data_IF_352897536096
#
_entry.id   IF_352897536096
#
_cell.length_a   1.000
_cell.length_b   1.000
_cell.length_c   1.000
_cell.angle_alpha   90.00
_cell.angle_beta   90.00
_cell.angle_gamma   90.00
#
_symmetry.space_group_name_H-M   'P 1'
#
loop_
_entity.id
_entity.type
_entity.pdbx_description
1 polymer ?
#
# COMPACT_ATOMS: atom_id res chain seq x y z
N UNK A 1 9.95 22.51 -3.70
CA UNK A 1 10.26 21.94 -2.60
C UNK A 1 11.46 20.53 -2.86
N UNK A 2 12.68 20.63 -1.82
CA UNK A 2 13.04 19.41 -1.80
C UNK A 2 12.62 18.55 -0.85
N UNK A 3 12.56 17.25 -0.86
CA UNK A 3 11.82 16.01 0.16
C UNK A 3 12.83 16.55 1.45
N UNK A 4 12.29 16.50 2.38
CA UNK A 4 12.95 16.78 4.03
C UNK A 4 12.28 15.45 4.69
N UNK A 5 13.43 15.24 5.73
CA UNK A 5 13.59 14.17 6.75
C UNK A 5 11.94 13.54 7.01
N UNK A 6 10.69 14.01 7.17
CA UNK A 6 10.04 13.62 7.46
C UNK A 6 9.23 13.13 6.39
N UNK A 7 9.19 13.11 5.11
CA UNK A 7 8.61 12.74 3.57
C UNK A 7 9.69 11.19 3.66
N UNK A 8 11.07 11.06 4.16
CA UNK A 8 11.77 9.93 3.67
C UNK A 8 10.93 8.99 5.07
N UNK A 9 10.87 9.66 6.50
CA UNK A 9 10.51 8.84 7.06
C UNK A 9 8.67 8.29 6.76
N UNK A 10 8.09 9.04 6.41
CA UNK A 10 6.38 8.56 5.87
C UNK A 10 6.94 7.77 4.57
N UNK A 11 7.29 7.94 3.84
CA UNK A 11 7.83 6.48 2.56
C UNK A 11 8.26 5.53 2.94
N UNK A 12 9.35 5.61 4.10
CA UNK A 12 10.09 4.32 4.46
C UNK A 12 9.22 3.17 4.86
N UNK A 13 8.44 4.52 6.29
CA UNK A 13 7.54 3.55 6.56
C UNK A 13 6.54 2.74 5.91
N UNK A 14 5.82 3.20 4.63
CA UNK A 14 4.96 3.17 4.31
C UNK A 14 5.25 1.69 3.44
N UNK A 15 6.83 1.58 3.17
CA UNK A 15 7.30 0.55 2.37
C UNK A 15 7.63 -0.85 3.16
N UNK A 16 8.19 -0.26 4.65
CA UNK A 16 8.25 -1.06 5.58
C UNK A 16 6.67 -1.98 5.84
N UNK A 17 5.98 -1.42 6.05
CA UNK A 17 4.74 -1.77 6.56
C UNK A 17 3.59 -2.39 5.60
N UNK A 18 4.00 -2.19 4.10
CA UNK A 18 3.85 -3.07 3.57
C UNK A 18 4.50 -4.46 3.59
N UNK A 19 5.64 -4.49 3.27
CA UNK A 19 6.52 -5.34 3.49
C UNK A 19 6.05 -6.27 4.23
N UNK A 20 6.70 -5.60 5.93
CA UNK A 20 6.21 -6.53 7.16
C UNK A 20 4.54 -7.06 6.71
N UNK A 21 3.18 -6.65 6.01
CA UNK A 21 2.27 -6.99 5.90
C UNK A 21 2.43 -8.38 5.24
N UNK A 22 2.61 -7.85 4.23
CA UNK A 22 2.86 -9.08 3.04
C UNK A 22 3.73 -10.37 3.42
N UNK A 23 5.17 -10.41 4.00
CA UNK A 23 5.99 -11.50 4.17
C UNK A 23 5.84 -11.94 5.81
N UNK A 24 5.05 -10.92 7.36
CA UNK A 24 4.88 -11.48 8.35
C UNK A 24 3.26 -12.22 8.95
N UNK A 25 2.47 -11.52 7.99
CA UNK A 25 0.87 -11.83 7.12
C UNK A 25 0.73 -12.63 6.24
N UNK A 26 1.66 -12.87 5.34
CA UNK A 26 0.71 -13.75 4.00
C UNK A 26 0.01 -12.92 3.76
N UNK A 27 -0.30 -11.80 3.96
CA UNK A 27 -2.03 -10.80 3.12
C UNK A 27 -1.83 -10.53 2.25
N UNK A 28 -1.49 -12.16 1.17
CA UNK A 28 -1.39 -11.91 -0.51
C UNK A 28 -2.29 -13.53 -0.86
N UNK A 29 -2.72 -13.45 -1.79
CA UNK A 29 -2.87 -14.88 -2.48
C UNK A 29 -2.69 -14.20 -4.49
N UNK A 30 -2.35 -15.27 -5.23
CA UNK A 30 -2.17 -15.29 -6.57
C UNK A 30 -3.59 -15.77 -7.40
N UNK A 31 -3.90 -14.83 -8.15
CA UNK A 31 -4.91 -15.16 -9.23
C UNK A 31 -4.51 -15.92 -10.94
N UNK A 32 -5.01 -15.71 -11.26
CA UNK A 32 -5.06 -15.89 -13.01
C UNK A 32 -6.27 -15.36 -13.29
N UNK A 33 -6.73 -14.62 -14.37
CA UNK A 33 -7.78 -14.13 -14.38
C UNK A 33 -7.75 -13.13 -15.48
N UNK A 34 -9.30 -12.61 -15.74
CA UNK A 34 -9.22 -11.53 -17.08
C UNK A 34 -9.30 -10.08 -16.56
N UNK A 35 -8.82 -9.28 -17.26
CA UNK A 35 -8.73 -7.85 -16.91
C UNK A 35 -10.13 -7.21 -18.06
N UNK A 36 -11.15 -6.61 -17.47
CA UNK A 36 -12.43 -6.13 -17.92
C UNK A 36 -11.88 -4.80 -18.31
N UNK A 37 -12.40 -4.12 -19.72
CA UNK A 37 -12.43 -2.79 -20.62
C UNK A 37 -13.37 -2.22 -19.35
N UNK A 38 -12.84 -0.71 -19.39
CA UNK A 38 -13.42 -0.05 -18.55
C UNK A 38 -12.55 1.55 -19.16
N UNK A 39 -13.92 2.68 -18.60
CA UNK A 39 -12.95 3.75 -19.13
C UNK A 39 -13.11 4.98 -17.90
N UNK A 40 -11.86 5.56 -17.87
CA UNK A 40 -11.64 6.30 -16.74
C UNK A 40 -11.19 7.57 -17.61
N UNK A 41 -12.06 9.01 -16.85
CA UNK A 41 -11.81 10.23 -17.28
C UNK A 41 -10.35 10.92 -16.76
N UNK A 42 -9.43 10.22 -15.64
CA UNK A 42 -8.30 10.91 -15.03
C UNK A 42 -7.85 9.86 -16.38
N UNK A 43 -7.61 9.25 -17.21
CA UNK A 43 -6.59 8.62 -18.37
C UNK A 43 -6.80 9.36 -19.40
N UNK A 44 -5.17 9.84 -19.90
CA UNK A 44 -5.46 10.40 -21.65
C UNK A 44 -6.47 9.23 -22.47
N UNK A 45 -7.51 10.09 -23.19
CA UNK A 45 -7.82 8.93 -24.27
C UNK A 45 -7.21 8.27 -24.94
N UNK A 46 -6.29 8.14 -25.50
CA UNK A 46 -4.69 7.40 -26.09
C UNK A 46 -4.87 6.36 -25.48
N UNK A 47 -5.14 5.84 -24.02
CA UNK A 47 -4.81 4.88 -23.34
C UNK A 47 -6.54 3.78 -23.50
N UNK A 48 -6.39 2.74 -23.67
CA UNK A 48 -7.37 1.65 -22.91
C UNK A 48 -6.82 1.12 -21.86
N UNK A 49 -7.77 1.46 -21.23
CA UNK A 49 -7.75 0.60 -19.49
C UNK A 49 -8.68 -0.44 -19.68
N UNK A 50 -7.96 -1.46 -18.54
CA UNK A 50 -8.41 -2.64 -18.09
C UNK A 50 -8.26 -2.96 -16.96
N UNK A 51 -9.05 -3.06 -16.11
CA UNK A 51 -9.37 -3.34 -14.31
C UNK A 51 -9.31 -4.99 -14.69
N UNK A 52 -8.92 -5.43 -12.65
CA UNK A 52 -9.28 -6.54 -12.46
C UNK A 52 -10.32 -6.09 -11.41
N UNK A 53 -10.43 -7.50 -10.78
CA UNK A 53 -11.90 -7.22 -9.74
C UNK A 53 -10.65 -7.07 -8.71
N UNK A 54 -9.99 -6.73 -8.41
CA UNK A 54 -9.11 -6.76 -7.09
C UNK A 54 -8.05 -5.15 -7.31
N UNK A 55 -7.94 -4.57 -6.25
CA UNK A 55 -7.29 -3.32 -5.94
C UNK A 55 -5.78 -2.73 -5.94
N UNK A 56 -4.98 -3.80 -5.21
CA UNK A 56 -3.67 -3.45 -5.42
C UNK A 56 -3.20 -4.54 -5.62
N UNK A 57 -1.77 -4.87 -6.61
CA UNK A 57 -0.76 -5.92 -6.64
C UNK A 57 -0.06 -6.33 -5.88
N UNK A 58 0.71 -7.25 -5.83
CA UNK A 58 1.85 -7.10 -4.75
C UNK A 58 2.96 -6.79 -5.96
N UNK A 59 3.80 -5.81 -5.57
CA UNK A 59 4.72 -5.57 -6.63
C UNK A 59 6.08 -5.52 -6.07
N UNK A 60 6.21 -6.25 -5.19
CA UNK A 60 7.66 -6.20 -4.34
C UNK A 60 7.88 -7.65 -4.65
N UNK A 61 8.86 -8.09 -5.24
CA UNK A 61 9.51 -9.41 -5.20
C UNK A 61 10.75 -9.61 -4.30
N UNK A 62 10.59 -9.73 -3.07
CA UNK A 62 10.92 -10.14 -2.11
C UNK A 62 9.88 -10.75 -1.15
N UNK A 63 9.08 -11.09 -2.01
CA UNK A 63 7.65 -11.79 -0.94
C UNK A 63 7.92 -13.16 -2.01
N UNK A 64 8.05 -13.91 -0.75
CA UNK A 64 8.41 -15.56 -1.71
C UNK A 64 6.90 -15.84 -1.84
N UNK A 65 7.16 -16.14 -3.35
CA UNK A 65 5.78 -17.29 -3.73
C UNK A 65 4.53 -16.33 -4.40
N UNK A 66 4.86 -14.73 -4.40
CA UNK A 66 3.66 -14.04 -5.12
C UNK A 66 3.84 -13.54 -6.54
N UNK A 67 3.17 -14.04 -7.29
CA UNK A 67 2.92 -13.59 -8.39
C UNK A 67 3.15 -12.23 -9.16
N UNK A 68 4.12 -11.52 -9.44
CA UNK A 68 4.17 -9.99 -9.47
C UNK A 68 4.09 -9.97 -11.04
N UNK A 69 3.10 -9.50 -11.63
CA UNK A 69 2.78 -9.07 -13.05
C UNK A 69 3.94 -8.63 -13.85
N UNK A 70 4.38 -9.30 -14.46
CA UNK A 70 5.29 -8.86 -16.04
C UNK A 70 4.80 -8.91 -17.24
N UNK A 71 3.54 -9.43 -17.50
CA UNK A 71 2.87 -9.27 -19.13
C UNK A 71 1.71 -9.69 -18.94
N UNK A 72 0.72 -9.65 -19.85
CA UNK A 72 -0.27 -10.45 -19.90
C UNK A 72 -0.37 -11.01 -21.17
N UNK A 73 -1.59 -12.04 -21.22
CA UNK A 73 -1.67 -12.75 -22.91
C UNK A 73 -3.10 -11.31 -23.37
N UNK A 74 -2.45 -10.81 -24.38
CA UNK A 74 -3.80 -10.17 -25.74
C UNK A 74 -4.23 -10.84 -26.62
N UNK A 75 -5.57 -11.24 -26.67
CA UNK A 75 -6.09 -12.67 -27.92
C UNK A 75 -5.49 -13.74 -27.44
N UNK A 76 -4.84 -14.16 -26.45
CA UNK A 76 -4.25 -15.19 -25.89
C UNK A 76 -1.92 -15.18 -26.74
N UNK A 77 -1.97 -14.04 -26.76
CA UNK A 77 -0.51 -13.63 -27.39
C UNK A 77 0.05 -12.45 -25.94
N UNK A 78 1.34 -13.42 -25.56
CA UNK A 78 1.98 -12.43 -24.47
C UNK A 78 2.51 -10.81 -24.81
N UNK A 79 2.01 -10.26 -23.89
CA UNK A 79 2.58 -8.92 -24.21
C UNK A 79 2.83 -8.57 -22.96
N UNK A 80 4.33 -7.75 -22.71
CA UNK A 80 4.89 -7.21 -21.36
C UNK A 80 5.00 -5.84 -21.30
N UNK A 81 5.91 -5.56 -20.94
CA UNK A 81 6.18 -3.68 -20.80
C UNK A 81 6.71 -3.42 -21.67
N UNK A 82 7.81 -4.16 -22.49
CA UNK A 82 8.84 -3.87 -23.79
C UNK A 82 7.42 -3.60 -24.75
N UNK A 83 6.47 -4.51 -24.87
CA UNK A 83 5.55 -4.29 -26.05
C UNK A 83 4.58 -2.93 -25.26
N UNK A 84 5.01 -2.27 -24.52
CA UNK A 84 4.28 -1.31 -23.85
C UNK A 84 2.51 -1.32 -22.93
N UNK A 85 2.74 -2.14 -22.26
CA UNK A 85 2.06 -2.27 -21.17
C UNK A 85 2.14 -1.85 -19.93
N UNK A 86 1.60 -0.88 -19.70
CA UNK A 86 1.44 -0.36 -18.37
C UNK A 86 0.86 -1.24 -16.89
N UNK A 87 1.27 -1.46 -15.76
CA UNK A 87 1.05 -1.83 -14.90
C UNK A 87 0.66 -0.77 -13.45
N UNK A 88 -0.90 -0.53 -13.40
CA UNK A 88 -0.95 -0.20 -12.59
C UNK A 88 -1.20 -0.80 -11.30
N UNK A 89 -0.24 -0.65 -10.06
CA UNK A 89 -0.12 -1.95 -8.98
C UNK A 89 -1.36 -1.39 -7.85
N UNK A 90 -1.33 -0.13 -8.06
CA UNK A 90 -2.07 0.80 -6.66
C UNK A 90 -3.84 0.37 -7.31
N UNK A 91 -4.05 0.44 -8.28
CA UNK A 91 -5.24 0.19 -8.75
C UNK A 91 -5.44 -1.34 -9.47
N UNK A 92 -4.56 -1.89 -9.46
CA UNK A 92 -5.22 -3.64 -9.89
C UNK A 92 -5.19 -3.22 -11.81
N UNK A 93 -4.97 -2.54 -12.40
CA UNK A 93 -5.12 -2.24 -13.57
C UNK A 93 -4.04 -1.99 -14.75
N UNK A 94 -4.02 -2.67 -15.71
CA UNK A 94 -3.27 -1.95 -17.03
C UNK A 94 -4.13 -0.88 -18.06
N UNK A 95 -2.58 -0.76 -18.49
CA UNK A 95 -3.02 0.50 -19.62
C UNK A 95 -2.08 0.29 -20.55
N UNK A 96 -2.33 0.17 -21.94
CA UNK A 96 -1.54 0.69 -23.01
C UNK A 96 -2.43 1.56 -24.07
N UNK A 97 -1.85 2.08 -25.28
CA UNK A 97 -2.07 2.70 -26.26
C UNK A 97 -1.96 1.67 -27.73
N UNK A 98 -1.57 0.44 -26.99
CA UNK A 98 -1.28 -0.72 -28.39
C UNK A 98 -2.87 -1.40 -27.79
N UNK A 99 -3.55 -1.15 -27.38
CA UNK A 99 -4.80 -2.03 -26.94
C UNK A 99 -5.96 -1.30 -27.70
N UNK A 100 -7.18 -2.68 -27.50
CA UNK A 100 -8.09 -2.06 -28.37
C UNK A 100 -9.34 -2.47 -27.18
N UNK A 101 -10.48 -1.40 -26.71
CA UNK A 101 -11.43 -2.12 -25.84
C UNK A 101 -11.99 -3.28 -26.19
N UNK A 102 -11.93 -4.21 -27.37
CA UNK A 102 -12.50 -5.28 -27.45
C UNK A 102 -11.29 -6.61 -27.40
N UNK A 103 -10.32 -6.26 -27.23
CA UNK A 103 -9.50 -6.83 -26.54
C UNK A 103 -9.93 -8.13 -25.31
N UNK A 104 -9.75 -9.63 -25.16
CA UNK A 104 -9.27 -10.03 -24.03
C UNK A 104 -8.53 -10.15 -23.78
N UNK A 105 -8.26 -9.71 -22.43
CA UNK A 105 -6.80 -9.77 -21.75
C UNK A 105 -6.89 -10.71 -20.47
N UNK A 106 -5.83 -11.26 -20.55
CA UNK A 106 -5.63 -12.79 -18.86
C UNK A 106 -4.42 -12.45 -18.48
N UNK A 107 -4.05 -12.79 -17.55
CA UNK A 107 -2.86 -12.44 -16.78
C UNK A 107 -3.23 -13.37 -15.44
N UNK A 108 -1.85 -13.34 -14.91
CA UNK A 108 -1.51 -14.45 -13.90
C UNK A 108 -0.72 -12.83 -12.51
N UNK A 109 -1.73 -12.67 -11.34
CA UNK A 109 -0.59 -11.49 -10.60
C UNK A 109 -1.00 -11.87 -9.18
N UNK A 110 -0.26 -11.67 -8.57
CA UNK A 110 -0.41 -11.52 -6.49
C UNK A 110 -1.31 -9.94 -6.15
N UNK A 111 -2.06 -10.94 -5.71
CA UNK A 111 -3.34 -9.64 -4.63
C UNK A 111 -2.83 -9.07 -3.68
N UNK A 112 -3.13 -8.31 -2.80
CA UNK A 112 -2.91 -8.04 -1.71
C UNK A 112 -4.19 -8.49 -1.25
N UNK A 113 -4.63 -8.84 0.10
CA UNK A 113 -5.59 -9.26 0.64
C UNK A 113 -6.25 -8.11 1.67
N UNK A 114 -5.00 -7.19 2.27
CA UNK A 114 -5.19 -5.75 2.49
C UNK A 114 -4.70 -4.44 1.95
N UNK A 115 -5.08 -4.02 1.26
CA UNK A 115 -4.63 -2.38 1.02
C UNK A 115 -4.44 -1.73 1.86
N UNK A 116 -3.10 -1.19 1.47
CA UNK A 116 -1.97 -0.12 2.22
C UNK A 116 -2.50 1.41 1.52
N UNK A 117 -2.70 2.01 2.41
CA UNK A 117 -3.04 3.68 1.90
C UNK A 117 -2.22 4.64 2.29
N UNK A 118 -1.48 5.53 2.13
CA UNK A 118 -1.03 6.84 2.37
C UNK A 118 -2.08 7.55 2.68
N UNK A 119 -2.65 8.39 3.06
CA UNK A 119 -3.66 9.61 3.45
C UNK A 119 -3.46 10.90 4.35
N UNK A 120 -3.82 12.05 3.89
CA UNK A 120 -4.01 13.25 4.73
C UNK A 120 -4.96 13.23 5.70
N UNK A 121 -5.95 12.44 5.45
CA UNK A 121 -7.25 12.37 5.79
C UNK A 121 -7.00 11.78 7.60
N UNK A 122 -7.86 12.74 8.36
CA UNK A 122 -8.18 12.51 9.84
C UNK A 122 -8.94 10.97 9.88
N UNK A 123 -9.39 10.50 11.08
CA UNK A 123 -9.88 9.21 11.31
C UNK A 123 -11.26 9.68 11.40
N UNK A 124 -12.19 10.53 11.40
CA UNK A 124 -13.38 10.92 10.95
C UNK A 124 -13.58 10.87 9.79
N UNK A 125 -13.40 11.57 9.01
CA UNK A 125 -13.76 11.48 7.47
C UNK A 125 -13.25 10.25 7.33
N UNK A 126 -12.36 9.30 7.12
CA UNK A 126 -12.45 7.77 7.10
C UNK A 126 -13.07 7.30 7.48
N UNK A 127 -13.83 7.15 8.67
CA UNK A 127 -14.99 6.37 8.62
C UNK A 127 -16.04 6.78 8.93
N UNK A 128 -16.44 8.67 8.94
CA UNK A 128 -18.20 8.49 8.41
C UNK A 128 -18.29 9.20 7.25
N UNK A 129 -17.37 10.01 6.23
CA UNK A 129 -17.58 10.28 5.06
C UNK A 129 -17.05 9.37 3.58
N UNK A 130 -16.55 8.71 4.08
CA UNK A 130 -15.82 7.21 3.23
C UNK A 130 -16.82 6.09 2.57
N UNK A 131 -17.01 5.58 1.45
CA UNK A 131 -18.20 4.88 1.43
C UNK A 131 -16.57 3.36 0.74
N UNK A 132 -16.80 2.12 1.67
CA UNK A 132 -16.29 1.21 1.24
C UNK A 132 -16.87 -0.01 0.52
N UNK A 133 -16.46 -0.50 -0.60
CA UNK A 133 -16.91 -1.78 -1.07
C UNK A 133 -16.00 -3.47 -0.49
N UNK A 134 -16.95 -3.96 -0.04
CA UNK A 134 -16.09 -5.50 0.13
C UNK A 134 -15.45 -6.05 -1.08
N UNK A 135 -14.33 -6.54 -0.96
CA UNK A 135 -13.55 -7.15 -2.35
C UNK A 135 -14.07 -8.58 -2.33
N UNK A 136 -15.34 -9.32 -1.41
CA UNK A 136 -15.46 -10.84 -1.57
C UNK A 136 -16.56 -10.21 -2.50
N UNK A 137 -17.28 -9.06 -2.66
CA UNK A 137 -18.48 -9.22 -3.42
C UNK A 137 -18.24 -8.67 -5.15
N UNK A 138 -16.94 -8.36 -5.25
CA UNK A 138 -16.46 -8.21 -6.48
C UNK A 138 -16.25 -9.41 -7.16
N UNK A 139 -15.46 -9.90 -7.18
CA UNK A 139 -15.07 -11.40 -8.35
C UNK A 139 -16.25 -12.17 -7.93
N UNK A 140 -17.55 -12.11 -7.88
CA UNK A 140 -18.82 -13.02 -7.57
C UNK A 140 -19.43 -12.41 -9.55
N UNK A 141 -19.46 -10.80 -9.51
CA UNK A 141 -20.05 -10.40 -10.93
C UNK A 141 -18.92 -10.03 -11.90
N UNK A 142 -17.79 -10.75 -12.24
CA UNK A 142 -16.66 -10.12 -13.03
C UNK A 142 -16.55 -8.85 -13.77
N UNK A 143 -16.70 -8.10 -12.49
CA UNK A 143 -16.11 -6.51 -12.82
C UNK A 143 -15.17 -5.88 -12.06
N UNK A 144 -14.36 -4.80 -12.75
CA UNK A 144 -13.46 -4.24 -12.38
C UNK A 144 -13.69 -3.08 -11.23
N UNK A 145 -13.06 -2.63 -10.36
CA UNK A 145 -12.86 -2.16 -9.17
C UNK A 145 -12.35 -0.39 -9.70
N UNK A 146 -13.96 0.53 -9.53
CA UNK A 146 -13.45 2.09 -9.49
C UNK A 146 -12.43 2.49 -9.20
N UNK A 147 -11.19 2.66 -9.37
CA UNK A 147 -9.95 3.27 -9.20
C UNK A 147 -10.29 4.31 -8.04
N UNK A 148 -11.26 5.43 -7.78
CA UNK A 148 -11.81 5.81 -6.92
C UNK A 148 -12.10 5.37 -5.81
N UNK A 149 -12.98 4.03 -5.62
CA UNK A 149 -13.49 3.33 -4.47
C UNK A 149 -12.19 2.44 -3.86
N UNK A 150 -12.26 2.69 -2.11
CA UNK A 150 -11.75 1.81 -1.75
C UNK A 150 -12.51 0.51 -1.23
N UNK A 151 -11.88 -0.59 -1.02
CA UNK A 151 -12.35 -2.00 -1.27
C UNK A 151 -11.47 -2.24 0.22
N UNK A 152 -12.28 -2.98 1.14
CA UNK A 152 -12.04 -3.47 1.88
C UNK A 152 -11.80 -4.93 2.50
N UNK A 153 -10.85 -5.63 3.24
CA UNK A 153 -9.96 -4.89 3.60
C UNK A 153 -9.16 -3.64 3.55
N UNK A 154 -8.18 -2.80 3.83
CA UNK A 154 -7.84 -1.92 3.90
C UNK A 154 -6.85 -1.31 5.34
N UNK A 155 -5.68 -0.37 5.26
CA UNK A 155 -5.17 0.11 6.08
C UNK A 155 -5.06 1.38 5.71
N UNK A 156 -4.82 2.79 6.29
CA UNK A 156 -4.70 3.90 5.91
C UNK A 156 -3.82 4.31 7.15
N UNK A 157 -2.72 4.97 6.67
CA UNK A 157 -1.62 5.00 7.04
C UNK A 157 -1.18 6.74 7.18
N UNK A 158 -1.37 7.42 8.30
CA UNK A 158 -1.05 9.15 8.56
C UNK A 158 -0.03 8.71 9.28
N UNK A 159 1.42 10.37 9.23
CA UNK A 159 1.61 10.65 9.96
C UNK A 159 1.47 11.76 10.75
N UNK A 160 1.23 11.93 12.29
CA UNK A 160 0.34 12.92 12.70
C UNK A 160 1.41 13.81 13.15
N UNK A 161 2.25 13.63 13.85
CA UNK A 161 3.26 14.67 14.54
C UNK A 161 4.52 14.50 14.61
N UNK A 162 5.98 14.76 14.80
CA UNK A 162 7.35 14.62 14.39
C UNK A 162 7.84 15.45 15.92
N UNK A 163 8.68 15.18 17.13
CA UNK A 163 9.16 15.59 17.81
C UNK A 163 10.86 15.60 17.82
N UNK A 164 11.23 16.65 17.90
CA UNK A 164 12.77 16.32 18.35
C UNK A 164 13.09 17.03 19.57
N UNK A 165 14.11 15.41 20.04
CA UNK A 165 14.55 15.92 21.37
C UNK A 165 16.14 16.09 21.35
N UNK A 166 16.91 16.88 22.19
CA UNK A 166 18.35 16.62 22.11
C UNK A 166 19.16 15.62 22.63
N UNK A 167 19.46 14.90 22.32
CA UNK A 167 20.17 13.47 22.53
C UNK A 167 21.45 13.42 23.31
N UNK A 168 22.44 14.16 22.09
CA UNK A 168 23.75 14.28 22.97
C UNK A 168 23.88 15.76 23.19
N UNK A 169 25.55 16.05 23.87
CA UNK A 169 26.37 17.23 23.20
C UNK A 169 26.75 17.49 22.15
N UNK A 170 26.40 17.83 21.01
CA UNK A 170 27.61 17.85 19.42
C UNK A 170 26.15 18.08 18.73
N UNK A 171 25.10 17.92 18.71
CA UNK A 171 23.83 18.41 18.03
C UNK A 171 22.95 17.26 17.49
N UNK A 172 23.15 16.56 17.94
CA UNK A 172 22.44 15.23 18.11
C UNK A 172 21.12 15.17 18.50
N UNK A 173 19.97 14.77 17.39
CA UNK A 173 18.59 14.64 18.45
C UNK A 173 17.93 13.36 17.84
N UNK A 174 16.93 13.37 19.14
CA UNK A 174 16.26 11.58 18.48
C UNK A 174 15.10 12.15 17.96
N UNK A 175 14.90 12.39 17.03
CA UNK A 175 13.33 12.84 15.94
C UNK A 175 12.30 11.68 16.66
N UNK A 176 10.96 12.12 17.28
CA UNK A 176 10.62 11.01 17.29
C UNK A 176 9.05 11.06 16.11
N UNK A 177 8.88 10.35 15.40
CA UNK A 177 7.63 10.47 14.70
C UNK A 177 6.10 9.95 15.24
N UNK A 178 5.24 10.00 14.99
CA UNK A 178 4.14 9.60 15.40
C UNK A 178 3.25 9.36 14.31
N UNK A 179 2.81 7.81 13.85
CA UNK A 179 2.01 7.38 12.93
C UNK A 179 1.20 6.52 13.09
N UNK A 180 0.00 6.59 12.52
CA UNK A 180 -1.36 6.34 12.87
C UNK A 180 -1.73 5.72 11.52
N UNK A 181 -2.58 4.01 12.23
CA UNK A 181 -2.52 3.25 10.94
C UNK A 181 -4.22 3.11 10.90
N UNK A 182 -5.57 3.79 10.38
CA UNK A 182 -6.64 3.03 10.71
C UNK A 182 -7.13 2.11 9.70
N UNK A 183 -7.45 0.83 10.32
CA UNK A 183 -8.13 -0.51 9.63
C UNK A 183 -9.16 -0.65 9.42
N UNK A 184 -9.81 -1.22 8.49
CA UNK A 184 -11.15 -1.22 8.11
C UNK A 184 -11.17 -2.44 7.65
N UNK A 185 -12.00 -2.85 8.40
CA UNK A 185 -12.11 -4.30 7.13
C UNK A 185 -13.66 -5.16 7.44
N UNK A 186 -13.79 -5.89 6.86
CA UNK A 186 -15.62 -6.52 6.68
C UNK A 186 -15.51 -7.63 7.43
N UNK A 187 -14.18 -8.24 8.19
CA UNK A 187 -14.34 -9.70 9.03
C UNK A 187 -13.44 -9.10 10.03
N UNK A 188 -14.19 -9.71 11.12
CA UNK A 188 -13.67 -9.42 12.36
C UNK A 188 -11.74 -9.96 13.09
N UNK A 189 -11.95 -11.15 11.96
CA UNK A 189 -10.86 -12.23 11.85
C UNK A 189 -9.45 -11.55 11.32
N UNK A 190 -10.17 -10.68 9.94
CA UNK A 190 -8.77 -10.04 9.20
C UNK A 190 -8.17 -8.89 9.94
N UNK A 191 -9.55 -7.97 10.69
CA UNK A 191 -8.95 -6.84 11.02
C UNK A 191 -8.49 -7.31 12.64
N UNK A 192 -7.79 -8.35 13.58
CA UNK A 192 -7.42 -9.11 14.38
C UNK A 192 -5.78 -9.71 13.78
N UNK A 193 -6.09 -10.09 13.14
CA UNK A 193 -5.08 -10.98 12.29
C UNK A 193 -3.68 -9.37 12.40
N UNK A 194 -4.38 -8.51 11.29
CA UNK A 194 -3.67 -7.22 11.21
C UNK A 194 -2.81 -6.62 12.56
N UNK A 195 -4.55 -6.14 13.16
CA UNK A 195 -3.68 -5.69 14.52
C UNK A 195 -2.57 -6.82 15.69
N UNK A 196 -3.15 -8.03 15.06
CA UNK A 196 -1.86 -8.69 15.93
C UNK A 196 -0.72 -8.56 15.53
N UNK A 197 -0.27 -8.32 14.17
CA UNK A 197 1.20 -8.68 13.55
C UNK A 197 1.86 -7.23 13.91
N UNK A 198 1.12 -6.46 13.56
CA UNK A 198 1.58 -4.67 14.44
C UNK A 198 2.09 -5.19 15.37
N UNK A 199 1.08 -5.55 16.31
CA UNK A 199 1.57 -5.72 17.92
C UNK A 199 2.91 -6.62 18.16
N UNK A 200 2.82 -7.09 17.33
CA UNK A 200 4.28 -7.72 17.71
C UNK A 200 5.48 -7.12 17.02
N UNK A 201 5.24 -6.12 16.24
CA UNK A 201 6.52 -5.30 15.64
C UNK A 201 7.03 -4.50 16.65
N UNK A 202 7.00 -4.38 17.62
CA UNK A 202 7.40 -3.45 19.06
C UNK A 202 9.32 -4.17 18.99
N UNK A 203 9.70 -2.91 18.93
CA UNK A 203 11.17 -3.04 18.68
C UNK A 203 11.98 -3.69 17.60
N UNK A 204 11.00 -3.79 16.51
CA UNK A 204 11.48 -3.70 14.97
C UNK A 204 11.96 -2.50 14.64
N UNK A 205 13.21 -2.84 13.66
CA UNK A 205 13.74 -1.75 13.31
C UNK A 205 13.92 -1.69 11.54
N UNK A 206 13.51 -0.70 10.57
CA UNK A 206 13.81 -0.63 9.43
C UNK A 206 14.83 1.03 8.52
N UNK A 207 14.96 0.61 7.44
CA UNK A 207 16.04 1.25 6.71
C UNK A 207 15.33 2.36 6.50
N UNK A 208 15.74 3.81 6.87
CA UNK A 208 15.22 5.52 6.10
C UNK A 208 15.82 5.27 4.78
N UNK A 209 15.07 5.58 4.07
CA UNK A 209 15.27 5.41 2.26
C UNK A 209 15.00 6.56 2.25
N UNK A 210 15.80 7.28 1.14
CA UNK A 210 15.65 8.26 0.21
C UNK A 210 13.87 8.55 -0.48
N UNK A 211 13.16 9.60 -0.18
CA UNK A 211 12.08 10.14 -1.03
C UNK A 211 11.82 9.41 -2.53
N UNK A 212 13.02 10.08 -3.32
CA UNK A 212 12.94 9.74 -4.60
C UNK A 212 13.11 8.48 -4.95
N UNK A 213 13.45 7.19 -4.04
CA UNK A 213 13.82 6.47 -4.33
C UNK A 213 12.60 5.25 -4.05
N UNK A 214 11.26 5.63 -3.57
CA UNK A 214 10.02 4.73 -3.92
C UNK A 214 10.09 4.27 -5.22
N UNK A 215 9.65 2.92 -5.43
CA UNK A 215 9.17 2.19 -6.20
C UNK A 215 8.53 2.74 -7.55
N UNK A 216 7.42 3.30 -7.13
CA UNK A 216 5.98 3.12 -8.08
C UNK A 216 6.13 5.21 -8.62
N UNK A 217 5.63 4.78 -9.84
CA UNK A 217 5.77 6.29 -10.90
C UNK A 217 4.65 6.76 -10.74
N UNK A 218 4.86 7.72 -11.38
CA UNK A 218 3.06 8.63 -11.42
C UNK A 218 2.40 7.88 -12.05
N UNK A 219 1.75 6.93 -13.17
CA UNK A 219 1.04 5.91 -13.57
C UNK A 219 0.39 4.74 -12.85
N UNK A 220 1.51 4.47 -11.34
CA UNK A 220 1.71 3.44 -10.83
C UNK A 220 2.29 2.05 -10.94
N UNK A 221 3.02 2.09 -12.32
CA UNK A 221 4.14 1.32 -12.61
C UNK A 221 5.31 1.43 -11.62
N UNK A 222 6.09 0.39 -11.64
CA UNK A 222 7.58 0.35 -11.45
C UNK A 222 8.07 1.33 -11.90
N UNK A 223 9.34 1.61 -11.46
CA UNK A 223 9.76 2.85 -12.03
C UNK A 223 11.66 2.07 -12.65
N UNK A 224 11.81 0.95 -12.31
CA UNK A 224 12.89 0.09 -12.60
C UNK A 224 12.01 -1.17 -13.44
N UNK A 225 11.86 -1.29 -14.37
CA UNK A 225 11.17 -2.35 -15.60
C UNK A 225 11.14 -3.45 -15.37
N UNK A 226 12.21 -4.05 -14.37
CA UNK A 226 12.44 -5.46 -14.11
C UNK A 226 11.61 -5.85 -13.05
N UNK A 227 12.53 -5.26 -11.88
CA UNK A 227 11.43 -5.49 -10.23
C UNK A 227 11.91 -4.96 -9.26
N UNK A 228 10.44 -4.74 -8.09
CA UNK A 228 11.34 -4.20 -7.20
C UNK A 228 11.48 -4.82 -5.82
N UNK A 229 12.50 -4.88 -5.33
CA UNK A 229 13.47 -6.32 -3.83
C UNK A 229 13.33 -5.39 -2.73
N UNK A 230 12.49 -4.90 -1.70
CA UNK A 230 12.22 -4.18 -0.82
C UNK A 230 13.57 -4.12 0.07
N UNK A 231 14.13 -5.61 0.32
CA UNK A 231 15.03 -5.98 1.27
C UNK A 231 16.74 -5.71 0.82
N UNK A 232 16.50 -6.31 -0.55
CA UNK A 232 17.73 -5.82 -1.51
C UNK A 232 18.30 -4.00 -1.39
N UNK A 233 16.64 -2.96 -1.46
CA UNK A 233 16.81 -1.90 -1.60
C UNK A 233 17.13 -1.02 -0.59
N UNK A 234 16.39 -1.64 0.83
CA UNK A 234 16.94 -1.20 2.14
C UNK A 234 18.42 -1.67 2.43
N UNK A 235 19.06 -2.57 1.81
CA UNK A 235 20.16 -3.16 2.23
C UNK A 235 21.31 -1.91 1.49
N UNK A 236 21.03 -1.71 0.26
CA UNK A 236 21.48 -1.38 -0.49
C UNK A 236 21.41 0.73 -0.50
N UNK A 237 20.35 1.34 0.22
CA UNK A 237 19.80 2.44 -0.07
C UNK A 237 19.74 2.96 0.91
N UNK A 238 19.84 2.41 2.09
CA UNK A 238 19.21 2.84 3.60
C UNK A 238 20.59 3.82 3.87
N UNK A 239 19.51 5.20 4.44
CA UNK A 239 20.72 6.16 4.92
C UNK A 239 20.68 6.08 6.43
N UNK A 240 20.43 5.72 7.18
CA UNK A 240 20.16 5.78 8.85
C UNK A 240 18.84 4.40 9.05
N UNK A 241 18.64 4.18 10.59
CA UNK A 241 17.82 2.83 10.49
C UNK A 241 16.50 4.25 11.73
N UNK A 242 15.21 3.59 11.66
CA UNK A 242 14.12 4.11 12.03
C UNK A 242 13.53 2.60 13.41
N UNK A 243 13.51 3.03 13.86
CA UNK A 243 13.40 2.17 15.89
C UNK A 243 12.04 2.12 15.59
N UNK A 244 11.08 0.99 16.09
CA UNK A 244 9.65 1.15 16.25
C UNK A 244 9.96 0.77 18.14
N UNK A 245 9.54 2.42 18.95
CA UNK A 245 9.54 2.37 19.96
C UNK A 245 8.43 1.89 20.95
N UNK A 246 7.43 1.71 20.42
CA UNK A 246 5.67 1.64 20.85
C UNK A 246 5.47 1.47 19.77
N UNK A 247 3.96 0.85 19.76
CA UNK A 247 3.05 0.22 19.05
C UNK A 247 1.51 -0.29 19.79
N UNK A 248 0.82 0.48 19.72
CA UNK A 248 -0.58 0.51 20.44
C UNK A 248 -1.35 -0.05 19.57
N UNK A 249 -2.35 -0.80 20.17
CA UNK A 249 -3.83 -1.40 18.88
C UNK A 249 -4.97 -0.97 19.94
N UNK A 250 -5.61 -0.90 18.83
CA UNK A 250 -7.26 -0.69 19.84
C UNK A 250 -8.13 -0.67 18.72
N UNK A 251 -9.08 -1.41 19.24
CA UNK A 251 -10.65 -1.52 18.07
C UNK A 251 -11.62 -0.26 18.51
N UNK A 252 -12.61 -0.17 17.42
CA UNK A 252 -13.78 0.67 17.87
C UNK A 252 -14.85 -0.46 18.84
N UNK A 253 -15.10 0.47 19.52
CA UNK A 253 -16.21 0.30 20.68
C UNK A 253 -17.59 -0.47 20.03
N UNK A 254 -18.17 -1.07 20.36
CA UNK A 254 -19.41 -2.13 19.83
C UNK A 254 -20.73 -0.97 19.72
N UNK A 255 -20.67 -0.02 21.00
CA UNK A 255 -21.38 1.72 21.04
C UNK A 255 -20.99 2.38 20.13
N UNK A 256 -19.88 2.53 19.69
CA UNK A 256 -19.44 4.05 18.64
C UNK A 256 -19.91 2.80 17.11
N UNK A 257 -19.63 1.69 17.31
CA UNK A 257 -19.84 1.19 15.91
C UNK A 257 -21.24 1.30 15.61
N UNK A 258 -21.94 0.64 16.92
CA UNK A 258 -23.81 1.39 16.52
C UNK A 258 -23.97 2.63 16.04
N UNK A 259 -23.31 3.72 16.58
CA UNK A 259 -23.63 5.11 16.83
C UNK A 259 -23.70 5.37 14.94
N UNK A 260 -22.60 4.48 14.38
CA UNK A 260 -22.04 5.00 13.14
C UNK A 260 -23.22 3.73 12.04
N UNK A 261 -23.62 3.24 12.61
CA UNK A 261 -24.63 2.55 11.51
C UNK A 261 -23.90 1.55 10.29
N UNK A 262 -22.75 1.31 11.03
CA UNK A 262 -21.77 0.56 9.91
C UNK A 262 -21.67 -1.11 10.08
N UNK A 263 -21.34 -1.62 8.98
CA UNK A 263 -21.31 -3.04 9.20
C UNK A 263 -19.86 -3.24 8.97
N UNK A 264 -18.80 -2.37 8.98
CA UNK A 264 -17.38 -2.60 9.19
C UNK A 264 -16.86 -2.62 10.36
N UNK A 265 -16.00 -3.47 10.27
CA UNK A 265 -14.84 -3.21 11.77
C UNK A 265 -14.05 -2.77 11.94
N UNK A 266 -13.37 -2.19 12.90
CA UNK A 266 -12.49 -0.73 12.60
C UNK A 266 -11.49 -1.00 13.78
N UNK A 267 -10.32 -0.68 13.47
CA UNK A 267 -9.08 -0.76 14.51
C UNK A 267 -8.17 0.27 13.86
N UNK A 268 -7.35 0.30 15.55
CA UNK A 268 -6.28 2.05 15.21
C UNK A 268 -4.61 1.17 15.45
N UNK A 269 -3.66 1.56 14.97
CA UNK A 269 -2.50 1.00 14.94
C UNK A 269 -1.65 2.41 15.31
N UNK A 270 -1.16 3.01 16.57
CA UNK A 270 -0.65 3.86 17.02
C UNK A 270 0.93 3.58 17.04
N UNK A 271 1.73 3.82 16.24
CA UNK A 271 3.36 3.57 16.21
C UNK A 271 3.67 4.97 16.50
N UNK A 272 5.03 4.60 17.37
CA UNK A 272 6.09 5.61 18.00
C UNK A 272 7.38 5.44 17.07
N UNK A 273 7.87 5.83 16.09
CA UNK A 273 8.63 5.69 15.10
C UNK A 273 9.91 6.66 15.50
N UNK A 274 11.05 6.34 16.01
CA UNK A 274 12.54 7.00 16.83
C UNK A 274 13.91 7.03 15.53
N UNK A 275 14.00 8.25 15.25
CA UNK A 275 15.73 7.94 14.44
C UNK A 275 16.69 9.50 15.67
N UNK A 276 18.17 8.17 15.56
CA UNK A 276 18.78 9.84 15.80
C UNK A 276 19.56 10.31 15.04
N UNK A 277 19.73 11.36 14.68
CA UNK A 277 20.29 12.27 13.41
C UNK A 277 20.72 13.59 13.94
N UNK A 278 21.36 14.48 13.08
CA UNK A 278 21.58 15.66 13.18
C UNK A 278 20.81 16.74 12.20
N UNK A 279 19.90 17.45 12.83
CA UNK A 279 18.68 18.01 12.05
C UNK A 279 19.52 19.27 11.15
N UNK A 280 20.57 19.47 12.25
CA UNK A 280 21.56 20.98 11.46
C UNK A 280 22.56 21.12 10.85
N UNK A 281 22.81 19.67 10.48
CA UNK A 281 24.09 19.68 9.67
C UNK A 281 23.38 19.29 7.83
#
# INVERSE_FOLDING_TARGET
MKSQHQHKVVTSFMLWFDHYLLNKGEAYHNETGQYFNYSDTRIPSSYEVFGSPYKQFVYNSSITGANIPSGVYVNGVWKDRDDGIIFDFGNGRIMSTGLLSSDTITGSFGVKDVNVYSVNANEEDLIVEKKYSSTASFPQNNTWIPPYDFTVPTVFINAETFHNKPFAFGGEDTTTSFIKGVVIADNPYILDGVLSIFSDSFNEAFKLLPFEAGPINEYGDLKSPSSFNYTGFADASGEGTLFINNVVTSKLTDRAKASLETNLFIGFLDFEVATQRFPRL
#
